data_IF_077364462451
#
_entry.id   IF_077364462451
#
_cell.length_a   1.000
_cell.length_b   1.000
_cell.length_c   1.000
_cell.angle_alpha   90.00
_cell.angle_beta   90.00
_cell.angle_gamma   90.00
#
_symmetry.space_group_name_H-M   'P 1'
#
loop_
_entity.id
_entity.type
_entity.pdbx_description
1 polymer ?
#
# COMPACT_ATOMS: atom_id res chain seq x y z
N UNK A 1 0.04 -25.23 -8.28
CA UNK A 1 -0.82 -25.28 -8.84
C UNK A 1 -1.74 -23.61 -8.88
N UNK A 2 -1.83 -23.75 -10.10
CA UNK A 2 -2.54 -22.68 -10.09
C UNK A 2 -4.12 -22.40 -9.35
N UNK A 3 -4.74 -21.25 -9.20
CA UNK A 3 -5.58 -20.60 -8.55
C UNK A 3 -6.90 -20.87 -9.48
N UNK A 4 -7.88 -21.77 -9.37
CA UNK A 4 -8.82 -21.58 -10.32
C UNK A 4 -10.17 -21.34 -10.09
N UNK A 5 -10.62 -20.87 -9.16
CA UNK A 5 -11.61 -20.25 -8.16
C UNK A 5 -11.37 -19.10 -8.21
N UNK A 6 -10.37 -18.47 -7.84
CA UNK A 6 -9.85 -17.09 -7.31
C UNK A 6 -9.64 -16.17 -8.30
N UNK A 7 -10.64 -15.02 -8.78
CA UNK A 7 -10.12 -14.04 -9.92
C UNK A 7 -10.67 -12.87 -9.73
N UNK A 8 -9.54 -11.53 -9.71
CA UNK A 8 -9.87 -10.37 -10.18
C UNK A 8 -11.48 -9.95 -11.30
N UNK A 9 -12.77 -9.74 -10.41
CA UNK A 9 -13.72 -9.19 -11.76
C UNK A 9 -12.71 -8.40 -12.77
N UNK A 10 -13.54 -8.00 -13.72
CA UNK A 10 -13.25 -7.06 -14.96
C UNK A 10 -13.51 -5.79 -14.06
N UNK A 11 -12.90 -4.92 -14.16
CA UNK A 11 -12.85 -3.56 -13.29
C UNK A 11 -13.12 -3.78 -12.29
N UNK A 12 -12.36 -4.78 -11.61
CA UNK A 12 -13.01 -4.60 -9.99
C UNK A 12 -11.45 -4.46 -8.94
N UNK A 13 -11.12 -3.48 -9.86
CA UNK A 13 -9.79 -3.09 -8.55
C UNK A 13 -10.03 -1.51 -9.36
N UNK A 14 -9.43 -0.44 -8.80
CA UNK A 14 -8.93 1.16 -8.59
C UNK A 14 -7.63 1.03 -8.52
N UNK A 15 -7.10 2.37 -8.27
CA UNK A 15 -5.50 2.99 -8.19
C UNK A 15 -6.03 4.61 -7.61
N UNK A 16 -5.31 5.20 -6.48
CA UNK A 16 -5.55 6.50 -6.83
C UNK A 16 -4.61 7.23 -7.49
N UNK A 17 -4.78 8.64 -7.64
CA UNK A 17 -3.53 9.41 -8.30
C UNK A 17 -2.09 9.53 -7.34
N UNK A 18 -1.07 9.17 -7.74
CA UNK A 18 0.26 9.22 -6.87
C UNK A 18 0.39 10.45 -6.79
N UNK A 19 0.68 11.53 -5.39
CA UNK A 19 1.18 12.64 -5.10
C UNK A 19 2.58 12.46 -4.96
N UNK A 20 3.28 13.50 -4.94
CA UNK A 20 4.48 13.91 -4.97
C UNK A 20 4.88 13.76 -3.32
N UNK A 21 5.94 13.89 -2.63
CA UNK A 21 6.44 13.82 -1.80
C UNK A 21 6.28 15.07 -1.30
N UNK A 22 5.13 15.75 -0.12
CA UNK A 22 4.98 16.60 0.53
C UNK A 22 4.00 17.58 -0.46
N UNK A 23 2.72 16.48 -1.19
CA UNK A 23 1.97 17.12 -2.06
C UNK A 23 0.73 17.46 -1.67
N UNK A 24 -0.30 16.78 -2.37
CA UNK A 24 -1.85 17.11 -1.45
C UNK A 24 -2.18 16.37 -0.46
N UNK A 25 -1.26 14.92 -0.56
CA UNK A 25 -1.45 14.18 0.95
C UNK A 25 -1.34 14.59 2.00
N UNK A 26 -0.32 15.00 2.10
CA UNK A 26 1.09 14.75 2.79
C UNK A 26 0.53 14.81 4.41
N UNK A 27 -0.92 15.44 4.68
CA UNK A 27 -1.17 15.68 6.06
C UNK A 27 -2.62 14.66 6.02
N UNK A 28 -2.71 13.95 5.02
CA UNK A 28 -3.80 13.14 4.99
C UNK A 28 -3.41 11.79 6.09
N UNK A 29 -4.65 11.33 6.79
CA UNK A 29 -4.26 10.18 7.57
C UNK A 29 -4.76 8.91 6.24
N UNK A 30 -3.86 8.03 6.46
CA UNK A 30 -3.75 7.31 4.92
C UNK A 30 -4.93 6.17 5.50
N UNK A 31 -5.32 5.91 6.69
CA UNK A 31 -6.38 4.75 7.03
C UNK A 31 -7.47 5.33 6.41
N UNK A 32 -8.03 6.39 7.04
CA UNK A 32 -8.88 7.18 6.97
C UNK A 32 -9.46 7.42 5.52
N UNK A 33 -8.44 8.36 4.59
CA UNK A 33 -8.44 8.42 3.48
C UNK A 33 -9.01 7.30 2.75
N UNK A 34 -8.00 6.08 2.62
CA UNK A 34 -8.18 5.32 1.90
C UNK A 34 -9.75 4.32 1.77
N UNK A 35 -9.90 4.09 3.42
CA UNK A 35 -11.07 3.38 3.82
C UNK A 35 -12.38 4.66 2.76
N UNK A 36 -12.13 5.88 3.13
CA UNK A 36 -13.67 6.79 2.30
C UNK A 36 -13.66 6.52 0.69
N UNK A 37 -11.87 6.44 0.27
CA UNK A 37 -11.75 6.53 -1.09
C UNK A 37 -12.57 5.41 -1.71
N UNK A 38 -12.44 4.29 -0.96
CA UNK A 38 -13.01 2.58 -1.09
C UNK A 38 -14.15 2.98 -1.11
N UNK A 39 -14.93 3.35 -0.31
CA UNK A 39 -16.56 3.44 -0.25
C UNK A 39 -16.86 3.83 -1.23
N UNK A 40 -16.13 5.26 -1.36
CA UNK A 40 -16.75 6.36 -2.80
C UNK A 40 -16.88 5.41 -3.97
N UNK A 41 -15.49 4.66 -4.17
CA UNK A 41 -15.76 3.79 -5.49
C UNK A 41 -16.26 3.12 -5.83
N UNK A 42 -17.21 2.26 -4.43
CA UNK A 42 -18.39 1.36 -3.99
C UNK A 42 -19.23 2.46 -5.01
N UNK A 43 -19.48 3.02 -3.62
CA UNK A 43 -21.08 4.23 -4.18
C UNK A 43 -21.61 4.50 -5.60
N UNK A 44 -20.14 4.57 -6.37
CA UNK A 44 -19.80 5.15 -7.56
C UNK A 44 -20.61 4.22 -8.62
N UNK A 45 -19.76 3.02 -8.39
CA UNK A 45 -20.20 1.93 -9.09
C UNK A 45 -22.13 1.35 -9.06
N UNK A 46 -22.72 1.71 -8.11
CA UNK A 46 -23.47 1.49 -7.50
C UNK A 46 -23.68 0.13 -7.14
N UNK A 47 -22.16 -0.37 -6.26
CA UNK A 47 -22.04 -1.31 -5.83
C UNK A 47 -22.25 -1.72 -4.30
N UNK A 48 -22.49 -2.55 -3.43
CA UNK A 48 -23.00 -2.37 -1.82
C UNK A 48 -21.88 -3.01 -1.72
N UNK A 49 -20.67 -2.29 -0.25
CA UNK A 49 -19.54 -2.80 0.03
C UNK A 49 -19.97 -3.74 1.05
N UNK A 50 -21.27 -4.14 1.58
CA UNK A 50 -21.50 -5.29 2.44
C UNK A 50 -21.51 -6.62 1.88
N UNK A 51 -21.00 -6.44 0.84
CA UNK A 51 -20.96 -8.00 0.06
C UNK A 51 -19.61 -8.79 0.43
N UNK A 52 -19.19 -7.73 0.83
CA UNK A 52 -17.78 -8.13 0.95
C UNK A 52 -17.41 -9.26 2.81
N UNK A 53 -16.62 -10.47 2.70
CA UNK A 53 -16.54 -11.12 3.51
C UNK A 53 -15.33 -11.22 4.51
N UNK A 54 -14.28 -10.61 3.33
CA UNK A 54 -12.97 -10.44 4.81
C UNK A 54 -11.67 -9.01 3.84
N UNK A 55 -11.59 -8.48 4.43
CA UNK A 55 -11.05 -7.80 3.84
C UNK A 55 -9.25 -7.88 4.50
N UNK A 56 -8.23 -7.19 3.59
CA UNK A 56 -6.99 -7.47 4.15
C UNK A 56 -6.61 -5.98 3.65
N UNK A 57 -6.21 -5.35 4.84
CA UNK A 57 -5.80 -3.82 5.02
C UNK A 57 -3.79 -3.94 4.86
N UNK A 58 -3.35 -3.48 3.81
CA UNK A 58 -2.34 -3.34 3.36
C UNK A 58 -1.65 -1.58 3.97
N UNK A 59 -0.66 -1.89 4.66
CA UNK A 59 0.17 -0.32 5.31
C UNK A 59 1.83 -0.42 5.65
N UNK A 60 2.14 0.63 5.41
CA UNK A 60 3.61 0.58 5.93
C UNK A 60 3.92 1.43 6.42
N UNK A 61 3.78 2.77 6.50
CA UNK A 61 4.31 3.49 7.00
C UNK A 61 2.77 3.89 8.22
N UNK A 62 3.58 4.28 9.56
CA UNK A 62 2.62 4.17 10.79
C UNK A 62 1.81 5.44 10.73
N UNK A 63 0.52 5.22 10.94
CA UNK A 63 -0.60 6.90 11.10
C UNK A 63 -0.63 6.88 12.54
N UNK A 64 -1.51 7.79 12.80
CA UNK A 64 -2.26 8.26 13.79
C UNK A 64 -3.26 7.31 13.77
N UNK A 65 -3.76 6.47 14.97
CA UNK A 65 -4.69 5.22 15.14
C UNK A 65 -3.95 4.09 14.46
N UNK A 66 -2.80 3.69 13.76
CA UNK A 66 -2.33 2.48 13.35
C UNK A 66 -3.20 1.42 14.12
N UNK A 67 -2.90 1.22 15.83
CA UNK A 67 -3.65 0.48 16.41
C UNK A 67 -4.88 -0.53 15.65
N UNK A 68 -5.91 0.44 15.49
CA UNK A 68 -7.18 -0.38 14.83
C UNK A 68 -6.85 -0.05 13.58
N UNK A 69 -5.87 0.05 12.65
CA UNK A 69 -5.55 0.14 11.25
C UNK A 69 -7.10 -0.49 10.85
N UNK A 70 -7.08 -1.82 10.52
CA UNK A 70 -7.98 -2.49 9.63
C UNK A 70 -8.76 -2.78 9.98
N UNK A 71 -9.60 -2.42 11.52
CA UNK A 71 -10.82 -3.37 11.55
C UNK A 71 -11.47 -1.08 11.91
N UNK A 72 -10.20 -0.28 12.08
CA UNK A 72 -11.41 1.22 11.42
C UNK A 72 -11.75 1.81 10.32
N UNK A 73 -10.63 0.98 9.28
CA UNK A 73 -10.70 0.80 7.74
C UNK A 73 -12.03 0.51 7.59
N UNK A 74 -12.27 -0.85 7.44
CA UNK A 74 -13.61 -1.77 7.45
C UNK A 74 -14.55 -1.56 8.16
N UNK A 75 -14.82 -1.44 9.48
CA UNK A 75 -15.95 -0.41 9.96
C UNK A 75 -16.64 0.94 8.59
N UNK A 76 -15.47 1.90 8.21
CA UNK A 76 -15.65 3.17 7.50
C UNK A 76 -16.18 2.70 6.07
N UNK A 77 -15.27 1.70 6.06
CA UNK A 77 -15.74 0.72 4.55
C UNK A 77 -17.11 0.78 3.99
N UNK A 78 -17.49 -0.69 5.13
CA UNK A 78 -19.39 -0.66 5.12
C UNK A 78 -19.93 0.14 5.80
N UNK A 79 -19.69 1.47 6.35
CA UNK A 79 -20.38 2.65 7.20
C UNK A 79 -21.21 2.01 8.58
N UNK A 80 -20.23 1.01 8.63
CA UNK A 80 -21.12 0.26 10.06
C UNK A 80 -22.37 -0.45 9.90
N UNK A 81 -22.20 -0.48 8.46
CA UNK A 81 -24.01 -1.90 8.09
C UNK A 81 -23.48 -3.42 8.65
N UNK A 82 -22.53 -3.50 8.56
CA UNK A 82 -22.10 -5.07 9.40
C UNK A 82 -21.00 -4.93 9.30
N UNK A 83 -20.72 -6.04 10.33
CA UNK A 83 -19.19 -6.50 10.48
C UNK A 83 -18.14 -7.20 9.58
N UNK A 84 -17.41 -6.14 9.11
CA UNK A 84 -16.57 -6.93 8.00
C UNK A 84 -14.89 -7.22 8.99
N UNK A 85 -15.00 -8.85 8.89
CA UNK A 85 -13.57 -9.25 9.52
C UNK A 85 -12.62 -8.62 8.74
N UNK A 86 -11.50 -8.02 9.15
CA UNK A 86 -9.99 -7.84 8.25
C UNK A 86 -8.74 -7.84 9.35
N UNK A 87 -8.20 -8.13 8.79
CA UNK A 87 -6.42 -7.79 8.49
C UNK A 87 -5.67 -7.11 8.12
N UNK A 88 -4.74 -6.36 8.89
CA UNK A 88 -3.52 -5.59 8.84
C UNK A 88 -2.50 -6.55 7.78
N UNK A 89 -1.99 -5.96 7.35
CA UNK A 89 -1.03 -7.06 6.85
C UNK A 89 0.02 -5.40 6.64
N UNK A 90 1.57 -5.88 7.08
CA UNK A 90 3.33 -4.84 6.79
C UNK A 90 3.76 -5.77 6.42
N UNK A 91 4.55 -6.11 4.98
CA UNK A 91 5.44 -6.81 4.45
C UNK A 91 6.33 -5.51 3.69
N UNK A 92 6.41 -4.30 4.27
CA UNK A 92 7.29 -2.73 3.10
C UNK A 92 6.54 -3.45 1.99
N UNK A 93 7.71 -3.29 0.59
CA UNK A 93 7.30 -2.91 -1.05
C UNK A 93 6.31 -3.77 -0.76
N UNK A 94 6.19 -5.23 -0.97
CA UNK A 94 5.32 -6.45 -1.08
C UNK A 94 3.88 -6.37 -0.37
N UNK A 95 4.15 -5.68 0.51
CA UNK A 95 2.38 -5.61 1.15
C UNK A 95 1.38 -6.13 0.47
N UNK A 96 1.01 -4.90 -0.80
CA UNK A 96 0.09 -4.94 -1.19
C UNK A 96 -0.04 -6.59 -2.59
N UNK A 97 1.24 -7.24 -2.95
CA UNK A 97 1.21 -8.60 -3.37
C UNK A 97 0.68 -9.76 -2.01
N UNK A 98 1.47 -9.21 -1.16
CA UNK A 98 0.78 -9.67 0.04
C UNK A 98 -0.50 -10.44 -0.07
N UNK A 99 -1.34 -8.99 0.11
CA UNK A 99 -2.48 -8.81 0.44
C UNK A 99 -3.14 -9.29 -0.60
N UNK A 100 -3.00 -9.39 -1.90
CA UNK A 100 -3.69 -9.92 -3.07
C UNK A 100 -3.88 -11.42 -3.51
N UNK A 101 -2.29 -11.91 -2.73
CA UNK A 101 -2.34 -13.24 -2.57
C UNK A 101 -3.40 -13.98 -1.32
N UNK A 102 -3.00 -13.52 -0.22
CA UNK A 102 -3.85 -13.57 0.72
C UNK A 102 -5.51 -13.87 0.60
N UNK A 103 -6.12 -12.87 -0.37
CA UNK A 103 -7.18 -12.86 -0.39
C UNK A 103 -7.69 -14.13 -1.57
N UNK A 104 -6.52 -14.00 -2.27
CA UNK A 104 -7.08 -15.16 -3.29
C UNK A 104 -6.59 -16.41 -2.89
N UNK A 105 -5.75 -16.93 -2.13
CA UNK A 105 -5.92 -18.24 -1.24
C UNK A 105 -6.65 -18.67 -0.68
N UNK A 106 -7.23 -17.82 0.32
CA UNK A 106 -8.61 -18.14 0.90
C UNK A 106 -9.69 -18.17 -0.15
N UNK A 107 -10.01 -17.20 -0.93
CA UNK A 107 -11.35 -17.39 -2.02
C UNK A 107 -11.26 -18.57 -2.59
N UNK A 108 -10.02 -19.50 -2.68
CA UNK A 108 -9.42 -20.33 -3.67
C UNK A 108 -9.76 -22.08 -2.63
N UNK A 109 -9.62 -21.52 -1.17
CA UNK A 109 -10.04 -22.69 -0.25
C UNK A 109 -11.29 -22.66 -0.20
N UNK A 110 -12.18 -21.85 -0.35
CA UNK A 110 -13.38 -21.54 -0.07
C UNK A 110 -13.64 -20.76 1.27
N UNK A 111 -12.83 -20.79 2.28
CA UNK A 111 -12.85 -19.49 3.48
C UNK A 111 -13.99 -18.80 3.52
N UNK A 112 -13.98 -18.22 2.21
CA UNK A 112 -15.29 -16.88 1.69
C UNK A 112 -15.13 -16.85 0.08
N UNK A 113 -15.95 -15.98 0.03
CA UNK A 113 -16.46 -16.38 -1.48
C UNK A 113 -15.67 -14.11 -2.17
N UNK A 114 -15.89 -13.67 -1.17
CA UNK A 114 -15.62 -11.93 -1.60
C UNK A 114 -14.38 -11.26 -0.56
N UNK A 115 -13.07 -11.84 -0.80
CA UNK A 115 -12.24 -10.89 -0.37
C UNK A 115 -11.95 -9.71 -0.88
N UNK A 116 -11.81 -8.23 -0.10
CA UNK A 116 -11.08 -7.11 -0.35
C UNK A 116 -9.59 -7.23 -0.26
N UNK A 117 -8.40 -6.45 -1.18
CA UNK A 117 -7.80 -5.61 -0.67
C UNK A 117 -7.68 -4.27 -1.19
N UNK A 118 -7.58 -3.97 0.45
CA UNK A 118 -7.30 -2.59 0.46
C UNK A 118 -5.98 -2.24 0.64
N UNK A 119 -5.14 -1.22 0.25
CA UNK A 119 -3.80 -0.38 0.61
C UNK A 119 -3.81 0.87 0.41
N UNK A 120 -2.79 1.30 1.57
CA UNK A 120 -3.07 2.95 1.39
C UNK A 120 -2.16 3.26 2.30
N UNK A 121 -1.21 4.02 1.68
CA UNK A 121 0.05 4.46 2.71
C UNK A 121 0.03 5.71 2.59
N UNK A 122 1.06 6.91 3.08
CA UNK A 122 1.49 8.30 3.04
C UNK A 122 2.65 7.97 3.62
N UNK A 123 3.61 8.46 2.49
CA UNK A 123 5.08 8.49 3.11
C UNK A 123 5.60 10.07 3.65
N UNK A 124 5.03 10.97 2.91
CA UNK A 124 5.11 12.04 3.57
C UNK A 124 4.91 12.62 4.89
N UNK A 125 5.59 13.13 5.88
CA UNK A 125 5.74 13.43 6.93
C UNK A 125 5.12 12.22 8.03
N UNK A 126 6.33 11.23 8.15
CA UNK A 126 5.90 9.77 9.11
C UNK A 126 6.53 9.74 9.99
N UNK A 127 5.95 9.02 10.85
CA UNK A 127 6.05 9.16 12.34
C UNK A 127 7.34 9.35 12.37
N UNK A 128 7.45 9.59 13.79
CA UNK A 128 8.92 9.45 14.96
C UNK A 128 8.49 8.63 15.97
N UNK A 129 9.25 8.01 16.15
CA UNK A 129 9.20 6.97 17.19
C UNK A 129 10.43 7.48 18.31
N UNK A 130 9.76 7.84 19.94
CA UNK A 130 10.48 7.79 20.53
C UNK A 130 10.39 6.25 21.70
N UNK A 131 11.01 6.11 21.79
CA UNK A 131 11.45 4.57 22.81
C UNK A 131 12.15 4.95 23.90
N UNK A 132 11.77 4.55 25.04
CA UNK A 132 12.64 4.68 26.42
C UNK A 132 13.52 3.97 26.49
N UNK A 133 14.73 4.53 26.80
CA UNK A 133 16.29 4.22 26.96
C UNK A 133 16.56 3.27 28.51
N UNK A 134 16.15 2.37 28.91
CA UNK A 134 16.22 1.75 30.51
C UNK A 134 17.60 2.14 31.09
N UNK A 135 18.79 2.29 29.72
CA UNK A 135 20.06 2.15 30.30
C UNK A 135 20.55 2.95 29.71
N UNK A 136 20.68 4.06 29.34
CA UNK A 136 20.96 5.59 29.12
C UNK A 136 20.52 6.43 30.42
N UNK A 137 22.00 7.32 30.58
CA UNK A 137 21.88 7.96 31.49
C UNK A 137 20.87 9.25 31.76
N UNK A 138 20.26 9.99 33.02
CA UNK A 138 20.11 10.58 32.73
C UNK A 138 18.09 11.16 31.88
N UNK A 139 17.78 9.70 31.47
CA UNK A 139 16.58 9.46 30.89
C UNK A 139 16.17 9.50 29.66
N UNK A 140 17.42 9.09 28.73
CA UNK A 140 17.70 9.69 27.79
C UNK A 140 16.69 8.72 26.78
N UNK A 141 16.40 9.35 25.63
CA UNK A 141 14.92 8.51 24.45
C UNK A 141 15.88 8.37 23.49
N UNK A 142 15.51 7.05 22.81
CA UNK A 142 15.67 6.84 21.29
C UNK A 142 14.69 7.18 20.18
N UNK A 143 15.23 8.01 19.46
CA UNK A 143 14.11 8.63 18.49
C UNK A 143 14.37 7.55 17.35
N UNK A 144 13.37 7.65 16.88
CA UNK A 144 13.56 6.72 15.42
C UNK A 144 12.63 7.49 14.39
N UNK A 145 13.19 7.96 13.21
CA UNK A 145 12.34 8.19 12.09
C UNK A 145 11.99 6.67 11.18
N UNK A 146 11.14 7.05 11.32
CA UNK A 146 10.01 5.48 11.27
C UNK A 146 10.59 5.23 9.34
N UNK A 147 10.38 6.08 8.52
CA UNK A 147 11.16 6.36 7.26
C UNK A 147 12.85 5.85 6.81
N UNK A 148 13.13 7.24 7.77
CA UNK A 148 14.34 7.29 6.89
C UNK A 148 15.29 6.57 7.61
N UNK A 149 15.57 6.13 8.72
CA UNK A 149 16.21 5.43 9.01
C UNK A 149 16.63 3.85 8.50
N UNK A 150 14.96 3.61 8.60
CA UNK A 150 14.78 2.10 7.86
C UNK A 150 15.16 1.98 6.52
N UNK A 151 15.09 3.10 5.80
CA UNK A 151 15.86 3.17 4.36
C UNK A 151 17.48 3.19 4.25
N UNK A 152 17.94 3.74 5.38
CA UNK A 152 19.28 3.90 5.38
C UNK A 152 19.71 3.20 6.23
N UNK A 153 18.83 2.04 6.70
CA UNK A 153 19.95 1.08 7.29
C UNK A 153 18.78 -0.11 7.67
N UNK A 154 18.91 -0.84 6.81
CA UNK A 154 18.44 -2.09 7.32
C UNK A 154 19.25 -3.15 8.74
N UNK A 155 17.88 -3.37 9.68
CA UNK A 155 18.46 -4.06 10.94
C UNK A 155 19.47 -5.12 10.80
N UNK A 156 19.08 -6.00 10.26
CA UNK A 156 19.95 -7.21 9.61
C UNK A 156 20.95 -7.02 8.97
N UNK A 157 21.03 -6.41 8.17
CA UNK A 157 22.33 -6.34 6.92
C UNK A 157 23.22 -5.33 7.04
N UNK A 158 22.70 -4.11 7.54
CA UNK A 158 23.04 -2.79 7.86
C UNK A 158 22.89 -1.88 6.44
N UNK A 159 22.45 -2.00 5.44
CA UNK A 159 22.93 -1.54 4.00
C UNK A 159 21.65 -0.74 3.94
N UNK A 160 21.71 0.62 2.90
CA UNK A 160 20.94 0.95 2.72
C UNK A 160 19.82 0.58 1.36
N UNK A 161 18.76 0.64 1.30
CA UNK A 161 17.61 -0.08 -0.24
C UNK A 161 18.90 0.37 -1.61
N UNK A 162 19.57 1.34 -1.94
CA UNK A 162 20.17 1.57 -2.72
C UNK A 162 21.54 0.90 -2.84
N UNK A 163 22.22 0.11 -1.69
CA UNK A 163 22.84 -1.06 -1.53
C UNK A 163 22.54 -2.05 -1.54
N UNK A 164 21.27 -2.57 -1.24
CA UNK A 164 21.02 -4.05 -1.66
C UNK A 164 20.36 -3.57 -3.33
N UNK A 165 20.08 -2.95 -3.72
CA UNK A 165 19.84 -3.04 -5.62
C UNK A 165 21.03 -3.08 -6.67
N UNK A 166 22.28 -2.52 -5.75
CA UNK A 166 23.29 -2.40 -6.48
C UNK A 166 24.21 -3.85 -5.95
N UNK A 167 23.96 -4.29 -4.82
CA UNK A 167 24.05 -5.67 -5.04
C UNK A 167 23.73 -6.82 -5.96
N UNK A 168 22.16 -6.34 -5.82
CA UNK A 168 21.36 -7.48 -6.89
C UNK A 168 21.78 -7.10 -8.35
N UNK A 169 22.21 -5.77 -8.63
CA UNK A 169 22.41 -6.00 -10.29
C UNK A 169 23.45 -6.28 -10.14
N UNK A 170 24.61 -6.27 -9.57
CA UNK A 170 26.17 -6.87 -9.43
C UNK A 170 25.71 -8.49 -9.51
N UNK A 171 24.88 -8.85 -8.55
CA UNK A 171 25.05 -10.70 -8.94
C UNK A 171 24.24 -11.37 -9.70
N UNK A 172 23.38 -10.63 -10.44
CA UNK A 172 22.57 -10.82 -11.44
C UNK A 172 23.23 -10.32 -13.09
N UNK A 173 24.41 -9.37 -13.07
CA UNK A 173 25.28 -9.39 -14.05
C UNK A 173 24.72 -8.36 -14.55
N UNK A 174 23.73 -7.32 -14.15
CA UNK A 174 22.80 -6.09 -14.30
C UNK A 174 24.01 -5.01 -15.01
N UNK A 175 24.18 -4.37 -16.46
CA UNK A 175 24.40 -3.04 -16.02
C UNK A 175 24.02 -1.63 -16.29
N UNK A 176 24.90 -0.70 -15.98
CA UNK A 176 24.15 0.47 -15.89
C UNK A 176 23.08 1.12 -17.31
N UNK A 177 23.59 0.62 -18.62
CA UNK A 177 22.79 0.63 -19.67
C UNK A 177 21.79 0.09 -20.12
N UNK A 178 21.85 -0.93 -19.08
CA UNK A 178 20.35 -2.03 -18.88
C UNK A 178 19.55 -1.11 -18.27
N UNK A 179 19.32 -0.69 -17.23
CA UNK A 179 18.76 0.16 -15.99
C UNK A 179 18.36 1.71 -16.54
N UNK A 180 19.35 2.69 -17.50
CA UNK A 180 19.25 3.59 -17.76
C UNK A 180 18.52 2.82 -19.34
N UNK A 181 18.28 2.31 -20.05
CA UNK A 181 17.21 1.57 -20.93
C UNK A 181 16.28 1.68 -20.59
N UNK A 182 16.00 0.75 -19.38
CA UNK A 182 14.66 0.30 -18.34
C UNK A 182 14.12 1.90 -18.23
N UNK A 183 14.81 2.50 -17.70
CA UNK A 183 14.32 4.30 -17.37
C UNK A 183 14.11 4.45 -18.27
N UNK A 184 14.35 4.48 -19.03
CA UNK A 184 14.10 5.59 -20.66
C UNK A 184 12.55 4.92 -20.95
N UNK A 185 12.73 3.62 -21.22
CA UNK A 185 11.27 2.66 -21.28
C UNK A 185 9.92 2.88 -20.46
N UNK A 186 10.17 3.13 -19.35
CA UNK A 186 9.48 3.63 -18.09
C UNK A 186 9.12 4.86 -18.72
N UNK A 187 9.85 5.95 -18.80
CA UNK A 187 9.59 7.39 -18.77
C UNK A 187 8.40 7.41 -20.46
N UNK A 188 8.91 6.38 -21.40
CA UNK A 188 8.38 6.44 -22.97
C UNK A 188 6.50 6.22 -22.53
N UNK A 189 6.82 4.73 -21.48
CA UNK A 189 5.12 4.34 -21.39
C UNK A 189 4.37 5.29 -20.53
N UNK A 190 5.19 5.98 -19.68
CA UNK A 190 4.41 7.15 -19.10
C UNK A 190 3.86 8.15 -20.03
N UNK A 191 4.70 8.84 -20.61
CA UNK A 191 4.29 10.06 -21.98
C UNK A 191 3.55 9.27 -22.69
N UNK A 192 3.19 7.70 -23.17
CA UNK A 192 1.76 7.36 -23.93
C UNK A 192 0.65 7.42 -22.93
N UNK A 193 0.98 6.99 -21.53
CA UNK A 193 -0.21 6.61 -20.60
C UNK A 193 -0.82 8.68 -20.45
N UNK A 194 -0.37 8.91 -20.75
CA UNK A 194 -0.71 10.52 -20.82
C UNK A 194 -1.78 11.24 -22.04
N UNK A 195 -1.38 10.12 -23.02
CA UNK A 195 -2.07 10.59 -24.13
C UNK A 195 -3.16 10.46 -24.14
N UNK A 196 -4.03 11.30 -25.31
CA UNK A 196 -5.67 11.02 -25.23
C UNK A 196 -6.38 11.11 -24.40
N UNK A 197 -5.97 12.60 -23.73
CA UNK A 197 -6.55 12.93 -22.46
C UNK A 197 -6.23 11.99 -20.98
N UNK A 198 -4.80 11.57 -21.13
CA UNK A 198 -5.04 9.96 -20.37
C UNK A 198 -6.22 9.24 -20.42
N UNK A 199 -6.51 9.00 -21.60
CA UNK A 199 -7.49 7.18 -21.62
C UNK A 199 -7.03 6.06 -21.15
N UNK A 200 -5.67 5.62 -20.75
CA UNK A 200 -5.31 4.92 -20.03
C UNK A 200 -5.22 4.87 -18.76
N UNK A 201 -4.94 5.83 -17.79
CA UNK A 201 -4.92 6.22 -16.32
C UNK A 201 -6.60 6.82 -15.81
N UNK A 202 -7.49 6.61 -16.62
CA UNK A 202 -9.05 6.72 -16.86
C UNK A 202 -9.94 5.62 -16.42
N UNK A 203 -9.00 4.42 -16.90
CA UNK A 203 -9.64 3.43 -16.63
C UNK A 203 -9.77 3.02 -15.65
N UNK A 204 -8.69 3.17 -15.22
CA UNK A 204 -8.63 2.44 -13.28
C UNK A 204 -8.12 3.14 -12.38
N UNK A 205 -7.91 4.56 -12.58
CA UNK A 205 -7.74 5.68 -11.42
C UNK A 205 -9.38 6.31 -10.98
N UNK A 206 -9.16 6.30 -9.71
CA UNK A 206 -10.53 6.91 -9.07
C UNK A 206 -9.90 7.92 -8.07
N UNK A 207 -10.20 9.00 -8.29
CA UNK A 207 -9.69 10.39 -7.34
C UNK A 207 -10.14 10.20 -5.64
N UNK A 208 -9.03 10.31 -4.61
CA UNK A 208 -9.37 10.65 -3.82
C UNK A 208 -9.65 12.53 -3.77
N UNK A 209 -10.66 12.04 -2.39
CA UNK A 209 -11.22 13.49 -2.09
C UNK A 209 -10.11 13.87 -0.38
N UNK A 210 -9.79 15.05 -1.07
CA UNK A 210 -8.49 15.81 0.42
C UNK A 210 -8.98 16.76 1.10
#
# INVERSE_FOLDING_TARGET
DMLTKAFIPYKGYYSSPFCRWQGSMANENAISLGAKTARNWFLKRKLDPTVLDYMYYGITISQLHMFYSHTWAAAMLVDNAKPLPALMVNQACTTSTTCIHLAAVNVEAGTYECGFALMSDRCSNGPHTVWPNPMGPGGEVISENWMMDNFNADPNAGLKMVQTAENVAKEAGITKEECDAVTLRRYEQYQDALANDRAFQKRYMFPAEV
#
